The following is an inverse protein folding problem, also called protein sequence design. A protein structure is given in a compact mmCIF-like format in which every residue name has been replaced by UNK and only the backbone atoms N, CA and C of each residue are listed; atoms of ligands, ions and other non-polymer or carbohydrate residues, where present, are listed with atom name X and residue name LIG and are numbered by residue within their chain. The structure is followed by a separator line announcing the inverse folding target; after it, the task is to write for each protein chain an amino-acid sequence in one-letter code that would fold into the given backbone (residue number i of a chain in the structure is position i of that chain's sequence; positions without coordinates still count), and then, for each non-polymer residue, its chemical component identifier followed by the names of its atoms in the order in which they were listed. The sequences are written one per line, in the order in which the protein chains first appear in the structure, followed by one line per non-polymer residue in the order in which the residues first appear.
data_IF_846548369726
#
_entry.id   IF_846548369726
#
_cell.length_a   1.000
_cell.length_b   1.000
_cell.length_c   1.000
_cell.angle_alpha   90.00
_cell.angle_beta   90.00
_cell.angle_gamma   90.00
#
_symmetry.space_group_name_H-M   'P 1'
#
loop_
_entity.id
_entity.type
_entity.pdbx_description
1 polymer ?
#
# COMPACT_ATOMS: atom_id res chain seq x y z
N UNK A 1 -21.64 6.84 -48.70
CA UNK A 1 -21.35 6.21 -47.83
C UNK A 1 -20.01 6.28 -47.47
N UNK A 2 -19.99 6.56 -46.40
CA UNK A 2 -18.91 6.50 -45.57
C UNK A 2 -18.64 8.19 -44.06
N UNK A 3 -19.50 7.64 -43.41
CA UNK A 3 -19.10 8.52 -42.14
C UNK A 3 -19.42 7.42 -41.07
N UNK A 4 -18.10 7.10 -40.48
CA UNK A 4 -18.39 6.30 -39.16
C UNK A 4 -16.86 6.15 -38.63
N UNK A 5 -15.52 6.72 -38.52
CA UNK A 5 -14.76 6.02 -38.34
C UNK A 5 -13.38 7.18 -37.64
N UNK A 6 -13.72 7.73 -37.02
CA UNK A 6 -12.93 8.93 -36.57
C UNK A 6 -13.09 9.13 -34.77
N UNK A 7 -14.20 8.26 -34.32
CA UNK A 7 -14.35 8.49 -32.84
C UNK A 7 -14.02 7.54 -31.68
N UNK A 8 -14.09 5.71 -32.59
CA UNK A 8 -13.61 4.90 -31.86
C UNK A 8 -12.29 5.03 -31.20
N UNK A 9 -10.80 5.64 -31.39
CA UNK A 9 -9.85 5.44 -31.00
C UNK A 9 -9.33 5.72 -29.87
N UNK A 10 -10.24 7.01 -29.21
CA UNK A 10 -10.06 7.66 -28.13
C UNK A 10 -10.09 6.90 -26.81
N UNK A 11 -11.46 6.58 -26.51
CA UNK A 11 -11.39 5.73 -25.29
C UNK A 11 -10.96 4.96 -24.71
N UNK A 12 -10.38 4.00 -25.46
CA UNK A 12 -9.27 2.78 -25.47
C UNK A 12 -8.17 2.89 -24.94
N UNK A 13 -7.66 4.03 -25.40
CA UNK A 13 -6.11 4.30 -25.62
C UNK A 13 -6.16 5.35 -23.71
N UNK A 14 -7.16 5.77 -24.10
CA UNK A 14 -6.95 6.67 -22.65
C UNK A 14 -7.30 6.01 -21.29
N UNK A 15 -8.35 4.46 -21.24
CA UNK A 15 -8.41 3.68 -19.99
C UNK A 15 -6.86 3.15 -19.77
N UNK A 16 -6.14 2.45 -20.69
CA UNK A 16 -5.01 1.87 -20.71
C UNK A 16 -3.55 2.75 -20.43
N UNK A 17 -3.88 4.01 -20.34
CA UNK A 17 -3.04 4.88 -19.99
C UNK A 17 -3.22 5.25 -18.50
N UNK A 18 -4.33 5.47 -18.22
CA UNK A 18 -4.48 5.72 -16.72
C UNK A 18 -4.67 4.28 -16.13
N UNK A 19 -4.60 3.27 -16.47
CA UNK A 19 -4.67 2.27 -15.51
C UNK A 19 -2.84 1.84 -15.61
N UNK A 20 -2.17 2.21 -16.60
CA UNK A 20 -1.11 2.10 -16.93
C UNK A 20 -0.11 2.98 -16.31
N UNK A 21 -0.38 4.56 -15.67
CA UNK A 21 0.02 5.19 -14.46
C UNK A 21 -0.80 4.83 -12.96
N UNK A 22 -1.42 4.30 -13.01
CA UNK A 22 -1.95 3.97 -11.57
C UNK A 22 -0.98 2.95 -11.04
N UNK A 23 -0.91 1.72 -12.14
CA UNK A 23 0.32 0.89 -11.70
C UNK A 23 1.59 1.34 -11.56
N UNK A 24 1.82 2.35 -12.43
CA UNK A 24 3.34 2.91 -11.97
C UNK A 24 3.24 3.51 -10.66
N UNK A 25 2.61 4.51 -10.58
CA UNK A 25 2.40 5.14 -9.33
C UNK A 25 2.19 4.03 -7.75
N UNK A 26 1.39 2.84 -7.69
CA UNK A 26 1.51 1.84 -7.29
C UNK A 26 2.53 1.06 -6.71
N UNK A 27 3.48 0.79 -8.38
CA UNK A 27 4.41 0.46 -8.06
C UNK A 27 5.97 1.17 -7.57
N UNK A 28 5.73 2.56 -7.27
CA UNK A 28 6.55 3.73 -6.82
C UNK A 28 6.19 4.20 -5.42
N UNK A 29 5.10 3.03 -4.60
CA UNK A 29 4.37 3.56 -3.28
C UNK A 29 4.69 2.17 -2.73
N UNK A 30 6.13 1.55 -2.49
CA UNK A 30 5.96 0.25 -1.62
C UNK A 30 5.91 0.67 -0.02
N UNK A 31 5.67 1.86 0.57
CA UNK A 31 5.60 2.14 1.82
C UNK A 31 4.15 2.13 1.99
N UNK A 32 2.85 2.31 1.09
CA UNK A 32 1.65 2.44 1.40
C UNK A 32 1.29 0.37 1.45
N UNK A 33 2.18 -0.08 0.58
CA UNK A 33 1.35 -1.59 0.91
C UNK A 33 2.43 -1.75 2.23
N UNK A 34 3.55 -2.01 2.13
CA UNK A 34 3.87 -2.58 3.64
C UNK A 34 3.34 -1.95 4.51
N UNK A 35 3.31 -0.77 4.64
CA UNK A 35 2.47 -0.23 6.43
C UNK A 35 0.85 -0.88 6.28
N UNK A 36 0.23 -0.61 5.31
CA UNK A 36 -1.09 -1.96 5.66
C UNK A 36 -0.55 -3.22 6.05
N UNK A 37 0.17 -3.54 5.50
CA UNK A 37 -0.03 -5.11 6.30
C UNK A 37 0.99 -5.17 7.24
N UNK A 38 2.11 -4.57 7.49
CA UNK A 38 2.07 -4.15 9.25
C UNK A 38 1.03 -3.88 10.17
N UNK A 39 0.13 -2.86 9.55
CA UNK A 39 -0.75 -2.66 10.56
C UNK A 39 -1.84 -4.18 11.06
N UNK A 40 -1.97 -4.68 9.64
CA UNK A 40 -2.97 -5.85 9.49
C UNK A 40 -2.19 -7.23 10.46
N UNK A 41 -1.05 -7.31 10.84
CA UNK A 41 -0.40 -8.34 11.34
C UNK A 41 -0.37 -7.40 12.94
N UNK A 42 0.18 -6.54 13.29
CA UNK A 42 0.06 -6.37 14.37
C UNK A 42 -1.19 -5.80 15.06
N UNK A 43 -2.54 -5.59 14.49
CA UNK A 43 -4.11 -5.37 14.55
C UNK A 43 -4.41 -7.43 14.94
N UNK A 44 -3.87 -8.07 14.35
CA UNK A 44 -4.07 -9.35 14.63
C UNK A 44 -3.75 -9.79 15.44
N UNK A 45 -2.44 -9.34 15.91
CA UNK A 45 -1.45 -10.06 17.07
C UNK A 45 -2.31 -9.43 18.93
N UNK A 46 -3.00 -8.27 18.35
CA UNK A 46 -3.54 -7.41 19.55
C UNK A 46 -4.52 -7.97 19.86
N UNK A 47 -5.68 -8.25 18.88
CA UNK A 47 -6.74 -9.35 18.78
C UNK A 47 -6.02 -10.34 19.63
N UNK A 48 -5.80 -11.12 19.16
CA UNK A 48 -4.98 -12.48 19.92
C UNK A 48 -4.57 -12.44 21.39
N UNK A 49 -4.15 -10.96 21.84
CA UNK A 49 -4.19 -10.71 22.94
C UNK A 49 -4.74 -10.85 23.64
N UNK A 50 -6.19 -9.79 23.37
CA UNK A 50 -7.24 -9.69 23.98
C UNK A 50 -7.83 -10.49 24.14
N UNK A 51 -7.89 -11.67 23.26
CA UNK A 51 -8.86 -12.79 23.25
C UNK A 51 -7.71 -13.76 24.36
N UNK A 52 -6.46 -13.75 24.50
CA UNK A 52 -5.99 -14.60 25.42
C UNK A 52 -6.17 -14.40 26.76
N UNK A 53 -6.68 -12.99 27.08
CA UNK A 53 -7.17 -12.69 28.81
C UNK A 53 -8.79 -13.44 28.99
N UNK A 54 -9.71 -14.15 27.73
CA UNK A 54 -10.31 -15.03 27.91
C UNK A 54 -10.47 -16.53 28.38
N UNK A 55 -10.46 -16.92 29.56
CA UNK A 55 -10.39 -18.57 30.25
C UNK A 55 -10.34 -19.22 29.30
N UNK A 56 -11.17 -19.56 28.22
CA UNK A 56 -11.14 -20.24 27.32
C UNK A 56 -11.11 -20.02 25.78
N UNK A 57 -10.67 -18.45 25.59
CA UNK A 57 -11.09 -18.17 23.96
C UNK A 57 -12.36 -17.79 23.94
N UNK A 58 -12.98 -18.12 22.11
CA UNK A 58 -14.43 -18.24 22.33
C UNK A 58 -15.28 -19.24 21.95
N UNK A 59 -14.58 -19.98 21.60
CA UNK A 59 -14.55 -21.46 21.16
C UNK A 59 -14.08 -22.67 22.09
N UNK A 60 -13.52 -22.57 23.31
CA UNK A 60 -12.86 -23.28 23.95
C UNK A 60 -11.45 -23.60 23.86
N UNK A 61 -11.27 -25.14 24.42
CA UNK A 61 -9.65 -25.37 24.19
C UNK A 61 -9.80 -26.14 23.33
N UNK A 62 -10.86 -26.81 22.44
CA UNK A 62 -10.73 -27.95 21.61
C UNK A 62 -9.73 -27.68 20.26
N UNK A 63 -8.77 -28.78 19.54
CA UNK A 63 -8.47 -28.39 18.13
C UNK A 63 -9.11 -27.60 17.48
N UNK A 64 -10.31 -28.20 17.10
CA UNK A 64 -11.41 -27.24 16.21
C UNK A 64 -11.04 -25.41 16.28
N UNK A 65 -11.20 -25.53 17.93
CA UNK A 65 -11.40 -24.28 18.48
C UNK A 65 -9.99 -22.73 18.40
N UNK A 66 -9.14 -24.20 18.28
CA UNK A 66 -7.23 -23.36 17.98
C UNK A 66 -7.61 -22.55 16.75
N UNK A 67 -8.25 -23.15 15.42
CA UNK A 67 -8.19 -22.71 14.06
C UNK A 67 -9.03 -21.23 13.92
N UNK A 68 -10.48 -21.56 14.98
CA UNK A 68 -11.41 -20.84 14.32
C UNK A 68 -10.78 -19.51 14.97
N UNK A 69 -10.16 -19.33 16.13
CA UNK A 69 -9.51 -18.30 16.59
C UNK A 69 -8.67 -17.58 15.85
N UNK A 70 -7.87 -19.12 15.88
CA UNK A 70 -7.03 -17.81 14.45
C UNK A 70 -7.83 -17.19 13.43
N UNK A 71 -8.03 -17.87 12.39
CA UNK A 71 -9.20 -16.85 11.48
C UNK A 71 -10.13 -15.75 12.33
N UNK A 72 -10.34 -15.72 13.39
CA UNK A 72 -10.77 -14.60 13.90
C UNK A 72 -9.97 -13.57 14.54
N UNK A 73 -9.29 -14.20 15.03
CA UNK A 73 -7.95 -12.79 15.44
C UNK A 73 -7.41 -12.20 14.03
N UNK A 74 -7.19 -12.74 12.79
CA UNK A 74 -6.83 -12.60 12.01
C UNK A 74 -7.84 -11.44 10.79
N UNK A 75 -8.86 -12.21 11.15
CA UNK A 75 -9.95 -11.39 10.33
C UNK A 75 -10.76 -9.89 11.31
N UNK A 76 -10.92 -9.82 12.42
CA UNK A 76 -10.93 -8.96 13.11
C UNK A 76 -9.20 -7.72 12.83
N UNK A 77 -8.07 -8.21 13.41
CA UNK A 77 -6.83 -7.65 12.94
C UNK A 77 -7.18 -6.93 11.61
N UNK A 78 -7.15 -7.97 10.67
CA UNK A 78 -6.98 -7.38 9.05
C UNK A 78 -8.28 -6.20 9.24
N UNK A 79 -9.68 -6.09 9.29
CA UNK A 79 -10.76 -4.62 9.52
C UNK A 79 -10.19 -3.91 10.67
N UNK A 80 -9.64 -4.02 11.40
CA UNK A 80 -9.10 -2.79 12.30
C UNK A 80 -8.05 -2.14 11.42
N UNK A 81 -7.16 -2.66 11.08
CA UNK A 81 -5.85 -2.16 9.60
C UNK A 81 -6.51 -1.35 8.69
N UNK A 82 -7.65 -2.47 7.71
CA UNK A 82 -8.06 -1.83 6.50
C UNK A 82 -9.20 -0.22 7.33
N UNK A 83 -9.56 -0.14 8.47
CA UNK A 83 -10.01 0.61 8.59
C UNK A 83 -8.91 2.60 9.12
N UNK A 84 -7.94 1.99 9.26
CA UNK A 84 -6.40 2.69 10.16
C UNK A 84 -6.66 3.20 11.43
N UNK A 85 -7.12 2.23 12.13
CA UNK A 85 -7.74 2.70 13.23
C UNK A 85 -6.09 3.14 14.56
N UNK A 86 -5.53 2.41 13.77
CA UNK A 86 -4.28 2.17 14.58
C UNK A 86 -3.31 3.65 13.83
N UNK A 87 -3.21 3.91 12.75
CA UNK A 87 -2.58 4.63 11.72
C UNK A 87 -0.96 4.65 11.33
N UNK A 88 -0.90 3.12 11.71
CA UNK A 88 0.44 3.08 11.53
C UNK A 88 1.24 2.99 10.00
N UNK A 89 0.18 2.85 9.87
CA UNK A 89 0.71 2.21 8.45
C UNK A 89 0.74 3.47 7.46
N UNK A 90 0.71 4.59 7.38
CA UNK A 90 1.13 6.19 7.32
C UNK A 90 2.38 6.01 8.09
N UNK A 91 3.00 5.75 8.96
CA UNK A 91 4.08 6.12 9.62
C UNK A 91 4.71 5.60 8.67
N UNK A 92 4.61 4.20 8.51
CA UNK A 92 5.57 3.29 7.67
C UNK A 92 5.37 3.69 6.23
N UNK A 93 4.43 3.92 5.64
CA UNK A 93 4.57 4.90 4.25
C UNK A 93 5.80 6.12 4.22
N UNK A 94 5.62 6.62 4.99
CA UNK A 94 6.49 8.14 5.21
C UNK A 94 7.32 7.73 5.75
N UNK A 95 8.02 6.82 6.72
CA UNK A 95 9.27 6.50 7.19
C UNK A 95 9.72 5.38 5.68
N UNK A 96 9.02 4.80 5.02
CA UNK A 96 9.70 4.30 3.71
C UNK A 96 9.98 5.29 2.44
N UNK A 97 9.04 6.41 2.47
CA UNK A 97 9.19 7.36 1.66
C UNK A 97 10.38 8.01 1.78
N UNK A 98 11.12 8.70 2.98
CA UNK A 98 11.57 9.07 3.67
C UNK A 98 13.61 8.63 3.47
N UNK A 99 13.13 6.88 3.18
CA UNK A 99 14.49 6.21 3.27
C UNK A 99 14.91 6.21 2.19
N UNK A 100 14.11 5.98 0.79
CA UNK A 100 13.92 5.80 -0.55
C UNK A 100 14.26 7.76 -1.22
N UNK A 101 13.43 8.81 -0.67
CA UNK A 101 14.08 9.77 -1.16
C UNK A 101 14.88 10.52 -0.47
N UNK A 102 15.86 9.65 0.63
CA UNK A 102 17.20 10.31 0.60
C UNK A 102 18.19 9.06 -0.03
N UNK A 103 17.79 7.89 -0.70
CA UNK A 103 18.84 7.10 -1.36
C UNK A 103 18.61 7.98 -2.84
N UNK A 104 17.59 8.45 -3.44
CA UNK A 104 17.82 9.13 -4.78
C UNK A 104 19.17 10.44 -4.20
N UNK A 105 20.38 9.90 -5.13
CA UNK A 105 21.04 10.93 -4.75
C UNK A 105 21.49 12.11 -5.50
N UNK A 106 22.22 13.00 -4.93
CA UNK A 106 22.40 14.08 -5.10
C UNK A 106 23.10 14.46 -6.88
N UNK A 107 23.29 13.08 -7.30
CA UNK A 107 23.53 13.28 -8.78
C UNK A 107 22.70 13.94 -9.83
N UNK A 108 21.00 13.76 -9.41
CA UNK A 108 20.12 14.03 -10.31
C UNK A 108 19.97 15.51 -10.40
N UNK A 109 20.44 16.07 -9.01
CA UNK A 109 20.53 17.28 -8.94
C UNK A 109 21.75 18.40 -9.70
N UNK A 110 22.64 17.76 -9.43
CA UNK A 110 23.93 18.38 -10.48
C UNK A 110 23.83 18.46 -11.85
N UNK A 111 23.48 17.08 -12.95
CA UNK A 111 23.47 17.15 -13.76
C UNK A 111 22.18 18.20 -14.42
N UNK A 112 20.81 18.46 -13.59
CA UNK A 112 19.90 19.33 -13.76
C UNK A 112 20.98 20.47 -13.99
N UNK A 113 21.39 21.52 -13.14
CA UNK A 113 22.26 22.54 -13.10
C UNK A 113 23.23 22.69 -14.37
N UNK A 114 23.99 21.45 -14.53
CA UNK A 114 25.32 21.36 -15.50
C UNK A 114 24.55 21.94 -17.08
N UNK A 115 22.70 21.54 -17.18
CA UNK A 115 22.42 21.47 -18.63
C UNK A 115 21.97 23.00 -18.55
N UNK A 116 21.72 23.90 -17.68
CA UNK A 116 21.05 25.60 -17.83
C UNK A 116 22.37 26.29 -18.43
N UNK A 117 24.16 25.95 -17.90
CA UNK A 117 24.80 27.13 -18.21
C UNK A 117 25.53 27.08 -20.15
N UNK A 118 24.91 25.61 -20.52
CA UNK A 118 25.68 25.74 -21.91
C UNK A 118 24.79 26.29 -22.84
N UNK A 119 23.70 27.56 -22.86
CA UNK A 119 22.99 27.63 -23.79
C UNK A 119 22.51 29.35 -23.94
N UNK A 120 23.65 30.38 -23.33
CA UNK A 120 22.91 31.82 -24.10
C UNK A 120 24.58 32.40 -24.47
N UNK A 121 24.43 32.75 -25.67
CA UNK A 121 25.33 33.68 -26.54
C UNK A 121 26.94 33.59 -26.54
#
# INVERSE_FOLDING_TARGET
MNDFRVNDVSIASRGTLEVALARAESAQRPGARVGKQFEALLSSLLVKEVRSTLENGFFGESTGADTFNGWIDDHVGRMIAERGDLGLARVVDGEIARRVGAEVPVDAAAAAQAGVVGGQS
#
